data_IF_081738007626
#
_entry.id   IF_081738007626
#
_cell.length_a   1.000
_cell.length_b   1.000
_cell.length_c   1.000
_cell.angle_alpha   90.00
_cell.angle_beta   90.00
_cell.angle_gamma   90.00
#
_symmetry.space_group_name_H-M   'P 1'
#
loop_
_entity.id
_entity.type
_entity.pdbx_description
1 polymer ?
#
# COMPACT_ATOMS: atom_id res chain seq x y z
N UNK A 1 -2.39 3.73 -31.42
CA UNK A 1 -1.62 2.84 -30.71
C UNK A 1 -1.18 1.61 -31.24
N UNK A 2 -0.73 2.17 -32.63
CA UNK A 2 -0.24 1.02 -33.30
C UNK A 2 1.29 0.68 -33.35
N UNK A 3 1.62 -0.70 -32.63
CA UNK A 3 2.78 -0.98 -32.54
C UNK A 3 3.36 -0.80 -31.01
N UNK A 4 2.91 -0.07 -29.96
CA UNK A 4 2.86 0.07 -28.73
C UNK A 4 2.64 -1.67 -28.12
N UNK A 5 3.59 -1.96 -27.40
CA UNK A 5 3.70 -3.31 -26.81
C UNK A 5 3.34 -2.89 -25.31
N UNK A 6 3.51 -1.86 -24.70
CA UNK A 6 2.94 -1.63 -23.51
C UNK A 6 3.41 -0.46 -22.87
N UNK A 7 2.06 -0.16 -22.06
CA UNK A 7 1.27 1.26 -21.63
C UNK A 7 1.64 1.11 -20.33
N UNK A 8 2.71 2.42 -19.67
CA UNK A 8 2.81 2.99 -18.09
C UNK A 8 2.73 3.86 -17.93
N UNK A 9 1.56 4.10 -17.04
CA UNK A 9 0.87 5.25 -16.91
C UNK A 9 1.69 6.06 -15.82
N UNK A 10 1.94 7.02 -15.85
CA UNK A 10 2.66 7.81 -14.41
C UNK A 10 2.09 9.25 -14.31
N UNK A 11 0.83 9.35 -14.88
CA UNK A 11 -0.01 11.22 -14.73
C UNK A 11 -0.58 11.04 -14.02
N UNK A 12 -0.37 12.23 -12.85
CA UNK A 12 -1.05 12.47 -11.91
C UNK A 12 -1.95 13.77 -11.69
N UNK A 13 -2.72 13.85 -10.66
CA UNK A 13 -3.36 12.94 -9.49
C UNK A 13 -3.83 11.74 -9.55
N UNK A 14 -3.68 10.53 -9.40
CA UNK A 14 -4.06 9.02 -10.02
C UNK A 14 -5.43 9.12 -9.96
N UNK A 15 -6.05 9.41 -9.12
CA UNK A 15 -7.74 10.01 -8.81
C UNK A 15 -8.77 10.39 -10.25
N UNK A 16 -7.92 11.25 -10.67
CA UNK A 16 -8.76 12.24 -11.55
C UNK A 16 -8.00 11.53 -12.94
N UNK A 17 -6.88 11.12 -13.43
CA UNK A 17 -6.22 10.85 -14.52
C UNK A 17 -6.15 9.61 -15.08
N UNK A 18 -6.07 8.24 -13.36
CA UNK A 18 -6.25 6.98 -13.63
C UNK A 18 -7.24 6.26 -15.04
N UNK A 19 -8.25 6.32 -14.57
CA UNK A 19 -9.49 5.80 -15.38
C UNK A 19 -9.50 6.18 -16.69
N UNK A 20 -9.56 7.60 -17.15
CA UNK A 20 -9.39 8.14 -18.64
C UNK A 20 -8.29 7.63 -19.35
N UNK A 21 -7.40 7.35 -18.73
CA UNK A 21 -5.70 6.76 -19.61
C UNK A 21 -6.31 5.17 -19.82
N UNK A 22 -6.70 4.67 -18.68
CA UNK A 22 -7.15 3.37 -18.92
C UNK A 22 -8.11 2.76 -19.84
N UNK A 23 -9.23 3.96 -19.58
CA UNK A 23 -10.48 3.73 -20.58
C UNK A 23 -10.24 3.78 -22.51
N UNK A 24 -9.00 4.66 -22.44
CA UNK A 24 -8.37 4.62 -23.61
C UNK A 24 -7.65 3.57 -24.03
N UNK A 25 -6.66 3.44 -23.08
CA UNK A 25 -5.66 1.92 -23.33
C UNK A 25 -5.98 0.44 -23.52
N UNK A 26 -7.33 0.78 -22.50
CA UNK A 26 -7.94 -0.33 -22.53
C UNK A 26 -8.90 -1.10 -24.23
N UNK A 27 -8.81 0.09 -24.92
CA UNK A 27 -9.54 -0.20 -26.46
C UNK A 27 -8.42 -0.85 -27.24
N UNK A 28 -6.98 -0.77 -26.88
CA UNK A 28 -5.68 -1.81 -27.49
C UNK A 28 -5.33 -2.80 -26.96
N UNK A 29 -4.65 -3.69 -27.55
CA UNK A 29 -4.34 -5.06 -27.42
C UNK A 29 -2.89 -4.80 -26.62
N UNK A 30 -2.31 -3.81 -26.56
CA UNK A 30 -1.23 -3.31 -25.31
C UNK A 30 -1.46 -3.44 -23.86
N UNK A 31 -0.98 -4.39 -23.31
CA UNK A 31 -0.72 -4.34 -21.80
C UNK A 31 -0.36 -2.92 -21.19
N UNK A 32 -1.48 -3.01 -20.11
CA UNK A 32 -1.09 -1.22 -19.32
C UNK A 32 -1.21 -1.82 -17.79
N UNK A 33 -0.36 -0.64 -17.27
CA UNK A 33 0.32 -0.29 -15.70
C UNK A 33 0.14 0.50 -15.15
N UNK A 34 -0.50 1.08 -13.98
CA UNK A 34 -1.16 2.15 -13.15
C UNK A 34 -0.14 1.91 -12.02
N UNK A 35 0.33 3.31 -11.57
CA UNK A 35 1.01 3.16 -10.04
C UNK A 35 0.13 3.27 -9.05
N UNK A 36 -1.02 4.44 -9.73
CA UNK A 36 -1.95 4.70 -8.79
C UNK A 36 -3.83 3.68 -8.92
N UNK A 37 -4.44 4.61 -8.48
CA UNK A 37 -5.76 3.61 -7.94
C UNK A 37 -6.49 4.83 -8.70
N UNK A 38 -7.91 3.97 -9.78
CA UNK A 38 -9.01 4.79 -9.93
C UNK A 38 -9.70 5.22 -9.06
N UNK A 39 -10.89 6.19 -9.34
CA UNK A 39 -11.65 6.40 -8.19
C UNK A 39 -12.96 5.47 -8.10
N UNK A 40 -13.19 4.93 -7.35
CA UNK A 40 -14.14 3.46 -6.88
C UNK A 40 -13.59 2.56 -7.67
N UNK A 41 -12.43 1.72 -7.80
CA UNK A 41 -11.89 0.85 -8.65
C UNK A 41 -12.48 -0.27 -8.87
N UNK A 42 -12.99 -0.69 -7.57
CA UNK A 42 -13.27 -2.50 -7.53
C UNK A 42 -14.98 -2.44 -7.94
N UNK A 43 -15.75 -0.81 -8.03
CA UNK A 43 -16.97 -0.97 -8.60
C UNK A 43 -16.70 -0.98 -10.06
N UNK A 44 -15.82 -0.15 -10.35
CA UNK A 44 -15.59 -0.37 -11.97
C UNK A 44 -15.29 -1.04 -12.70
N UNK A 45 -13.60 -1.60 -12.04
CA UNK A 45 -13.52 -3.21 -12.28
C UNK A 45 -14.02 -4.09 -13.15
N UNK A 46 -15.45 -4.05 -12.12
CA UNK A 46 -16.40 -5.48 -12.23
C UNK A 46 -17.39 -5.22 -13.91
N UNK A 47 -17.50 -3.74 -14.08
CA UNK A 47 -17.68 -3.54 -15.28
C UNK A 47 -16.92 -3.44 -16.26
N UNK A 48 -15.80 -3.46 -15.79
CA UNK A 48 -14.43 -2.25 -17.65
C UNK A 48 -14.29 -3.69 -17.79
N UNK A 49 -14.05 -3.82 -19.28
CA UNK A 49 -13.80 -4.80 -19.88
C UNK A 49 -12.69 -4.78 -21.60
N UNK A 50 -11.80 -4.34 -20.66
CA UNK A 50 -10.14 -4.31 -21.56
C UNK A 50 -10.40 -5.54 -22.58
N UNK A 51 -9.38 -4.84 -23.30
CA UNK A 51 -8.52 -6.08 -24.09
C UNK A 51 -7.26 -6.81 -24.03
N UNK A 52 -6.95 -6.37 -22.94
CA UNK A 52 -5.48 -6.85 -22.67
C UNK A 52 -5.80 -6.72 -20.82
N UNK A 53 -4.59 -7.51 -20.35
CA UNK A 53 -4.45 -6.87 -18.91
C UNK A 53 -3.64 -5.77 -18.57
N UNK A 54 -4.54 -5.40 -17.28
CA UNK A 54 -4.40 -3.71 -16.58
C UNK A 54 -4.14 -4.50 -15.34
N UNK A 55 -2.82 -3.48 -14.61
CA UNK A 55 -2.47 -3.85 -13.60
C UNK A 55 -2.31 -1.82 -12.95
N UNK A 56 -3.15 -1.95 -12.27
CA UNK A 56 -3.56 -0.37 -11.13
C UNK A 56 -2.67 -0.69 -9.79
N UNK A 57 -2.80 0.10 -9.07
CA UNK A 57 -2.08 -0.07 -7.64
C UNK A 57 -0.50 -0.49 -7.90
N UNK A 58 0.07 -0.04 -8.83
CA UNK A 58 1.50 -0.74 -8.97
C UNK A 58 2.54 -0.07 -7.80
N UNK A 59 2.21 0.09 -7.47
CA UNK A 59 3.02 1.60 -6.21
C UNK A 59 3.82 0.41 -4.83
N UNK A 60 3.98 1.55 -4.03
CA UNK A 60 4.40 1.30 -2.70
C UNK A 60 3.26 0.80 -1.94
N UNK A 61 1.91 1.39 -1.98
CA UNK A 61 0.61 1.63 -1.51
C UNK A 61 -0.36 1.98 -1.65
N UNK A 62 -1.16 1.40 -2.89
CA UNK A 62 -1.64 -0.04 -3.23
C UNK A 62 -0.65 -0.59 -3.72
N UNK A 63 -0.04 -2.02 -3.64
CA UNK A 63 0.92 -2.74 -4.35
C UNK A 63 1.91 -3.65 -3.26
N UNK A 64 3.00 -2.70 -3.17
CA UNK A 64 3.78 -3.56 -2.32
C UNK A 64 3.48 -3.96 -0.75
N UNK A 65 2.45 -3.24 -0.63
CA UNK A 65 1.31 -3.62 0.85
C UNK A 65 1.05 -4.64 0.78
N UNK A 66 0.11 -4.63 -0.36
CA UNK A 66 -0.53 -5.83 -0.47
C UNK A 66 0.18 -7.47 -1.21
N UNK A 67 1.25 -7.33 -2.00
CA UNK A 67 1.81 -8.30 -2.07
C UNK A 67 3.01 -8.97 -0.34
N UNK A 68 3.40 -7.89 0.14
CA UNK A 68 3.89 -8.29 1.30
C UNK A 68 3.11 -9.05 2.27
N UNK A 69 1.76 -8.48 2.79
CA UNK A 69 0.90 -9.07 3.05
C UNK A 69 0.12 -10.31 2.32
N UNK A 70 0.16 -10.87 1.04
CA UNK A 70 -0.26 -11.72 0.94
C UNK A 70 0.96 -13.26 1.03
N UNK A 71 2.62 -12.70 0.58
CA UNK A 71 3.32 -13.14 0.68
C UNK A 71 3.40 -13.71 2.42
N UNK A 72 3.12 -13.17 3.22
CA UNK A 72 3.28 -13.65 4.65
C UNK A 72 2.19 -14.19 4.77
N UNK A 73 0.76 -14.31 4.70
CA UNK A 73 -0.32 -15.01 4.97
C UNK A 73 -0.51 -16.36 4.14
N UNK A 74 0.27 -16.52 2.72
CA UNK A 74 1.13 -17.90 2.28
C UNK A 74 1.91 -18.57 3.11
N UNK A 75 3.21 -17.89 3.75
CA UNK A 75 3.79 -18.74 4.44
C UNK A 75 3.52 -19.17 5.61
N UNK A 76 2.09 -18.39 6.57
CA UNK A 76 1.69 -18.82 7.83
C UNK A 76 0.18 -19.15 7.35
N UNK A 77 -0.18 -19.94 6.96
CA UNK A 77 -1.75 -20.52 6.67
C UNK A 77 -2.68 -20.43 8.24
N UNK A 78 -3.88 -20.22 7.89
CA UNK A 78 -4.59 -20.03 9.16
C UNK A 78 -4.21 -19.56 9.79
N UNK A 79 -3.47 -18.06 10.57
CA UNK A 79 -3.23 -17.53 10.91
C UNK A 79 -4.77 -16.73 11.82
N UNK A 80 -4.76 -16.96 13.08
CA UNK A 80 -5.46 -16.44 14.06
C UNK A 80 -5.70 -15.02 13.93
N UNK A 81 -4.63 -14.07 14.29
CA UNK A 81 -4.57 -12.93 14.18
C UNK A 81 -3.24 -12.19 13.58
N UNK A 82 -3.53 -10.88 13.06
CA UNK A 82 -2.51 -10.03 12.09
C UNK A 82 -2.87 -8.99 12.80
N UNK A 83 -1.76 -8.15 13.11
CA UNK A 83 -1.93 -6.55 13.77
C UNK A 83 -0.45 -6.34 12.39
N UNK A 84 -0.93 -5.46 11.17
CA UNK A 84 -0.32 -4.75 10.14
C UNK A 84 0.18 -3.35 10.78
N UNK A 85 1.22 -2.74 10.38
CA UNK A 85 1.56 -1.25 10.57
C UNK A 85 1.83 -1.13 8.82
N UNK A 86 1.96 0.22 8.52
CA UNK A 86 2.88 0.93 7.41
C UNK A 86 3.19 2.15 8.03
N UNK A 87 4.29 2.65 7.79
CA UNK A 87 4.64 4.35 7.61
C UNK A 87 5.77 4.65 6.54
N UNK A 88 5.70 5.70 6.60
CA UNK A 88 6.23 6.28 5.22
C UNK A 88 6.60 7.31 6.22
N UNK A 89 8.36 8.11 5.63
CA UNK A 89 8.36 9.37 6.09
C UNK A 89 9.04 9.66 4.71
N UNK A 90 9.51 10.93 4.93
CA UNK A 90 10.00 12.01 3.71
C UNK A 90 8.89 12.82 3.16
N UNK A 91 9.52 13.51 1.91
CA UNK A 91 9.11 13.90 1.01
C UNK A 91 7.57 13.88 0.10
N UNK A 92 6.55 14.81 0.13
CA UNK A 92 5.29 14.19 -0.45
C UNK A 92 5.44 15.05 -2.16
N UNK A 93 5.70 14.48 -3.54
CA UNK A 93 5.49 15.18 -4.78
C UNK A 93 4.25 15.99 -4.36
N UNK A 94 4.13 16.98 -4.93
CA UNK A 94 2.38 17.69 -5.65
C UNK A 94 1.06 16.43 -5.60
N UNK A 95 1.87 15.61 -6.45
CA UNK A 95 0.61 14.12 -6.82
C UNK A 95 0.56 13.25 -5.47
N UNK A 96 1.61 12.53 -4.76
CA UNK A 96 1.27 12.09 -3.96
C UNK A 96 1.06 12.77 -2.40
N UNK A 97 1.13 14.07 -2.55
CA UNK A 97 0.33 14.78 -1.60
C UNK A 97 -1.45 15.28 -2.19
N UNK A 98 -1.78 15.22 -3.11
CA UNK A 98 -2.95 14.78 -3.44
C UNK A 98 -3.83 13.69 -3.52
N UNK A 99 -2.94 12.81 -3.97
CA UNK A 99 -3.66 11.13 -3.97
C UNK A 99 -3.89 11.24 -2.64
N UNK A 100 -2.70 11.39 -1.48
CA UNK A 100 -3.04 11.25 0.10
C UNK A 100 -4.31 11.51 0.80
N UNK A 101 -4.28 12.98 0.58
CA UNK A 101 -5.56 14.10 0.50
C UNK A 101 -6.83 13.78 0.26
N UNK A 102 -7.02 13.26 -0.93
CA UNK A 102 -8.36 12.94 -1.83
C UNK A 102 -8.75 11.71 -0.92
N UNK A 103 -7.73 10.56 -0.63
CA UNK A 103 -8.11 9.22 0.22
C UNK A 103 -8.49 9.02 1.01
N UNK A 104 -7.69 10.80 2.32
CA UNK A 104 -8.47 10.78 3.60
C UNK A 104 -9.51 11.65 3.49
N UNK A 105 -9.72 12.48 2.43
CA UNK A 105 -11.03 13.36 2.82
C UNK A 105 -11.80 13.01 2.22
N UNK A 106 -12.02 11.74 1.76
CA UNK A 106 -13.02 10.99 0.58
C UNK A 106 -13.73 9.76 0.98
N UNK A 107 -12.98 9.56 2.20
CA UNK A 107 -13.15 8.39 2.77
C UNK A 107 -14.47 8.04 3.26
N UNK A 108 -15.56 6.70 2.57
CA UNK A 108 -16.35 6.73 2.54
C UNK A 108 -16.83 6.61 3.97
N UNK A 109 -18.27 6.39 4.85
CA UNK A 109 -18.60 6.14 6.15
C UNK A 109 -19.01 4.82 6.05
N UNK A 110 -19.28 3.81 4.88
CA UNK A 110 -19.35 2.13 4.92
C UNK A 110 -18.22 1.73 4.67
N UNK A 111 -17.10 2.24 4.77
CA UNK A 111 -16.10 1.37 4.67
C UNK A 111 -15.29 0.24 6.15
N UNK A 112 -14.96 -0.58 5.85
CA UNK A 112 -14.69 -1.07 7.15
C UNK A 112 -13.41 -0.46 7.37
N UNK A 113 -13.08 -1.06 9.34
CA UNK A 113 -12.07 -0.71 9.90
C UNK A 113 -11.02 -1.62 10.06
N UNK A 114 -11.43 -3.04 10.15
CA UNK A 114 -11.00 -3.82 10.57
C UNK A 114 -11.39 -5.15 9.37
N UNK A 115 -10.80 -6.66 10.01
CA UNK A 115 -11.40 -7.92 9.42
C UNK A 115 -11.33 -8.61 10.77
N UNK A 116 -12.87 -9.13 10.90
CA UNK A 116 -12.96 -10.35 12.33
C UNK A 116 -14.11 -11.42 11.65
N UNK A 117 -13.68 -11.99 12.39
CA UNK A 117 -14.49 -13.44 12.00
C UNK A 117 -14.29 -14.26 10.61
N UNK A 118 -13.19 -13.59 9.67
CA UNK A 118 -13.01 -14.27 8.52
C UNK A 118 -13.92 -13.00 7.68
N UNK A 119 -14.16 -12.16 7.71
CA UNK A 119 -15.21 -10.82 7.28
C UNK A 119 -15.29 -10.20 7.63
N UNK A 120 -15.29 -8.58 6.62
CA UNK A 120 -15.05 -6.86 6.68
C UNK A 120 -15.84 -6.34 8.10
N UNK A 121 -14.95 -5.68 9.10
CA UNK A 121 -15.38 -4.92 10.21
C UNK A 121 -16.00 -3.45 10.13
N UNK A 122 -16.89 -3.23 10.41
CA UNK A 122 -17.49 -1.72 10.22
C UNK A 122 -17.38 -1.17 11.29
N UNK A 123 -17.02 -1.82 12.84
CA UNK A 123 -16.40 -1.12 14.18
C UNK A 123 -15.61 -0.47 13.84
N UNK A 124 -15.55 0.75 14.78
CA UNK A 124 -14.28 1.54 14.57
C UNK A 124 -13.58 1.18 15.54
N UNK A 125 -12.30 0.88 15.24
CA UNK A 125 -11.25 0.43 15.93
C UNK A 125 -10.58 1.77 16.64
N UNK A 126 -9.87 1.78 17.67
CA UNK A 126 -9.32 2.82 18.10
C UNK A 126 -7.71 3.43 17.53
N UNK A 127 -7.48 4.85 17.20
CA UNK A 127 -5.99 4.61 16.82
C UNK A 127 -5.18 4.14 18.33
N UNK A 128 -3.80 4.19 18.21
CA UNK A 128 -3.21 4.08 19.14
C UNK A 128 -2.26 5.23 18.73
N UNK A 129 -2.27 5.56 20.02
CA UNK A 129 -1.06 6.70 20.56
C UNK A 129 0.49 5.91 21.29
N UNK A 130 1.56 6.62 21.39
CA UNK A 130 2.91 6.47 22.21
C UNK A 130 3.36 5.06 21.16
N UNK A 131 2.86 4.76 20.41
CA UNK A 131 2.78 3.83 19.27
C UNK A 131 4.60 3.48 18.93
N UNK A 132 5.60 2.37 19.65
CA UNK A 132 6.86 2.33 18.88
C UNK A 132 7.21 1.35 18.16
N UNK A 133 7.62 1.50 17.01
CA UNK A 133 8.21 0.31 16.32
C UNK A 133 9.80 -0.01 15.94
N UNK A 134 10.22 -1.21 15.58
CA UNK A 134 11.81 -1.55 15.46
C UNK A 134 12.16 -0.04 14.41
N UNK A 135 13.16 0.16 14.74
CA UNK A 135 13.98 0.68 13.57
C UNK A 135 13.33 2.46 13.61
N UNK A 136 12.55 2.64 13.97
CA UNK A 136 12.04 4.22 14.59
C UNK A 136 12.13 5.22 15.85
N UNK A 137 12.97 5.78 15.77
CA UNK A 137 13.20 6.53 17.24
C UNK A 137 11.54 7.46 17.57
N UNK A 138 11.04 8.03 16.87
CA UNK A 138 10.13 8.31 17.50
C UNK A 138 8.69 7.78 17.95
N UNK A 139 8.26 8.37 18.79
CA UNK A 139 6.52 8.13 18.77
C UNK A 139 5.79 8.33 17.52
N UNK A 140 5.02 7.21 17.76
CA UNK A 140 4.23 7.36 16.16
C UNK A 140 2.29 7.16 16.86
N UNK A 141 1.64 7.63 16.17
CA UNK A 141 0.50 7.72 16.38
C UNK A 141 -0.17 6.68 15.46
N UNK A 142 -0.87 6.13 15.06
CA UNK A 142 -1.69 4.62 14.40
C UNK A 142 -3.09 5.22 14.05
N UNK A 143 -3.22 5.33 13.04
CA UNK A 143 -4.68 5.70 12.46
C UNK A 143 -4.66 4.48 11.85
N UNK A 144 -6.43 3.63 12.25
CA UNK A 144 -6.54 2.56 11.18
C UNK A 144 -6.90 2.59 9.88
N UNK A 145 -6.40 2.01 9.22
CA UNK A 145 -5.98 1.87 7.41
C UNK A 145 -6.14 0.72 6.92
N UNK A 146 -7.51 0.40 6.36
CA UNK A 146 -8.03 -1.23 5.98
C UNK A 146 -8.58 -0.74 4.44
N UNK A 147 -8.08 -1.23 3.38
CA UNK A 147 -8.60 -0.65 2.11
C UNK A 147 -8.82 -2.10 1.22
N UNK A 148 -9.32 -2.18 0.17
CA UNK A 148 -10.08 -3.48 -0.54
C UNK A 148 -9.11 -4.25 -0.85
N UNK A 149 -7.56 -3.82 -1.35
CA UNK A 149 -6.08 -4.81 -1.32
C UNK A 149 -6.43 -5.36 -0.23
N UNK A 150 -6.08 -4.95 1.24
CA UNK A 150 -5.93 -5.74 2.16
C UNK A 150 -6.88 -6.70 2.41
N UNK A 151 -8.36 -6.10 2.26
CA UNK A 151 -9.78 -6.99 2.58
C UNK A 151 -9.12 -8.27 1.51
N UNK A 152 -8.99 -8.50 0.19
CA UNK A 152 -8.43 -9.24 -0.41
C UNK A 152 -7.76 -10.26 -0.38
N UNK A 153 -6.39 -9.45 0.31
CA UNK A 153 -5.95 -10.67 0.89
C UNK A 153 -5.68 -11.05 2.16
N UNK A 154 -6.55 -10.77 2.98
CA UNK A 154 -7.20 -11.41 4.30
C UNK A 154 -8.33 -12.47 3.90
N UNK A 155 -9.12 -12.16 2.93
CA UNK A 155 -10.17 -13.21 2.73
C UNK A 155 -9.18 -14.55 1.94
N UNK A 156 -8.47 -14.09 0.65
CA UNK A 156 -7.51 -15.41 0.35
C UNK A 156 -6.95 -16.23 1.23
N UNK A 157 -6.01 -15.42 1.89
CA UNK A 157 -5.16 -16.09 3.35
C UNK A 157 -5.54 -16.92 4.00
N UNK A 158 -7.59 -16.58 4.45
CA UNK A 158 -8.34 -17.12 5.39
C UNK A 158 -7.84 -16.76 6.59
N UNK A 159 -7.33 -15.22 6.64
CA UNK A 159 -6.78 -14.74 8.12
C UNK A 159 -8.90 -14.77 8.84
N UNK A 160 -8.58 -15.09 9.75
CA UNK A 160 -9.55 -14.79 11.46
C UNK A 160 -9.82 -13.82 11.51
N UNK A 161 -8.79 -13.15 12.26
CA UNK A 161 -9.06 -11.66 12.86
C UNK A 161 -7.84 -10.35 12.43
N UNK A 162 -8.06 -9.56 11.77
CA UNK A 162 -6.86 -8.19 11.44
C UNK A 162 -7.19 -7.22 11.81
N UNK A 163 -5.76 -6.49 11.85
CA UNK A 163 -6.47 -5.07 12.54
C UNK A 163 -5.05 -3.96 11.40
N UNK A 164 -5.27 -3.00 11.07
CA UNK A 164 -4.64 -2.79 10.51
C UNK A 164 -4.30 -1.27 10.33
N UNK A 165 -3.54 -0.89 10.15
CA UNK A 165 -2.86 0.31 10.85
C UNK A 165 -1.60 1.26 9.78
N UNK A 166 -2.22 3.04 9.68
CA UNK A 166 -1.05 3.66 8.52
C UNK A 166 -0.20 4.39 10.03
N UNK A 167 0.49 4.27 10.43
CA UNK A 167 1.43 5.08 11.34
C UNK A 167 2.37 6.01 11.36
N UNK A 168 2.19 7.42 11.62
CA UNK A 168 2.74 8.69 11.56
C UNK A 168 3.47 9.08 12.85
N UNK A 169 4.75 9.72 12.76
CA UNK A 169 5.12 10.24 13.45
C UNK A 169 4.57 11.28 14.63
N UNK A 170 4.23 11.34 15.80
CA UNK A 170 3.63 12.12 16.91
C UNK A 170 4.01 13.48 16.91
N UNK A 171 5.44 13.73 16.64
CA UNK A 171 5.37 15.08 16.24
C UNK A 171 5.49 15.44 14.97
N UNK A 172 5.10 14.74 13.85
CA UNK A 172 5.11 15.65 13.08
C UNK A 172 3.26 16.15 12.36
N UNK A 173 3.10 16.71 13.62
CA UNK A 173 1.88 17.16 13.94
C UNK A 173 0.99 17.66 12.89
N UNK A 174 0.20 16.53 13.21
CA UNK A 174 -1.51 16.15 13.03
C UNK A 174 -2.51 17.31 13.36
N UNK A 175 -2.30 18.17 13.45
CA UNK A 175 -2.41 19.77 14.40
C UNK A 175 -2.62 20.45 13.07
N UNK A 176 -1.00 20.47 12.45
CA UNK A 176 -1.14 21.37 11.28
C UNK A 176 -1.52 20.93 10.02
N UNK A 177 -1.71 19.36 10.30
CA UNK A 177 -2.46 18.97 9.00
C UNK A 177 -3.97 19.19 8.71
N UNK A 178 -4.43 19.88 10.03
CA UNK A 178 -5.97 19.30 10.03
C UNK A 178 -6.73 20.92 9.74
N UNK A 179 -5.70 21.75 9.09
CA UNK A 179 -6.17 23.02 8.16
C UNK A 179 -5.76 22.33 6.87
N UNK A 180 -5.06 21.76 6.55
CA UNK A 180 -5.11 21.34 5.22
C UNK A 180 -6.15 19.94 4.67
N UNK A 181 -6.51 19.36 5.49
CA UNK A 181 -7.92 18.32 4.88
C UNK A 181 -8.86 19.79 5.16
N UNK A 182 -8.88 20.92 5.87
CA UNK A 182 -9.99 21.31 5.34
C UNK A 182 -9.61 22.22 4.54
N UNK A 183 -8.99 23.01 4.14
CA UNK A 183 -8.70 23.42 2.63
C UNK A 183 -8.59 22.51 1.66
N UNK A 184 -8.50 21.15 1.62
CA UNK A 184 -8.67 20.08 0.74
C UNK A 184 -10.32 19.93 0.47
N UNK A 185 -10.93 20.61 0.96
CA UNK A 185 -12.82 20.22 0.75
C UNK A 185 -12.90 21.85 -0.55
N UNK A 186 -12.27 22.77 0.13
CA UNK A 186 -12.57 23.98 -0.53
C UNK A 186 -11.50 24.10 -1.72
N UNK A 187 -10.45 23.96 -2.05
CA UNK A 187 -9.76 23.78 -2.96
C UNK A 187 -8.26 23.10 -2.71
N UNK A 188 -8.54 21.63 -3.74
CA UNK A 188 -7.83 20.45 -3.43
C UNK A 188 -6.16 20.79 -4.16
N UNK A 189 -5.94 21.60 -4.99
CA UNK A 189 -5.00 22.01 -5.66
C UNK A 189 -4.41 22.61 -4.62
N UNK A 190 -4.65 23.79 -4.33
CA UNK A 190 -3.77 24.76 -3.23
C UNK A 190 -3.15 24.09 -1.59
N UNK A 191 -4.24 22.80 -1.32
CA UNK A 191 -4.20 21.76 -0.04
C UNK A 191 -2.86 20.92 -0.57
N UNK A 192 -3.32 19.90 -1.62
CA UNK A 192 -2.01 19.80 -2.10
C UNK A 192 -0.54 19.74 -1.99
N UNK A 193 -0.65 21.34 -2.89
CA UNK A 193 0.41 22.18 -2.88
C UNK A 193 0.86 22.17 -1.36
N UNK A 194 0.34 22.78 -0.34
CA UNK A 194 0.80 23.50 0.81
C UNK A 194 1.09 22.17 1.75
N UNK A 195 0.85 20.68 1.55
CA UNK A 195 1.22 19.65 2.07
C UNK A 195 2.66 19.12 1.34
N UNK A 196 2.79 19.52 0.14
CA UNK A 196 4.26 19.26 -0.65
C UNK A 196 5.50 19.86 -0.09
N UNK A 197 4.76 21.65 -0.10
CA UNK A 197 5.75 22.25 0.60
C UNK A 197 5.82 22.09 2.50
N UNK A 198 5.36 21.27 3.00
CA UNK A 198 4.90 21.27 4.09
C UNK A 198 6.18 19.78 4.41
N UNK A 199 5.94 19.06 3.31
CA UNK A 199 7.46 18.24 3.70
C UNK A 199 8.55 18.49 2.92
N UNK A 200 8.95 19.21 2.25
CA UNK A 200 10.18 19.11 1.58
C UNK A 200 11.21 19.61 2.18
N UNK A 201 11.43 19.75 3.46
CA UNK A 201 12.99 19.81 4.63
C UNK A 201 12.75 18.15 5.11
N UNK A 202 11.75 17.10 4.48
CA UNK A 202 12.08 15.74 4.94
C UNK A 202 12.54 14.64 4.40
N UNK A 203 13.24 14.94 3.40
CA UNK A 203 13.64 14.34 1.81
C UNK A 203 14.74 13.50 2.33
N UNK A 204 15.92 13.76 3.50
CA UNK A 204 17.21 13.34 4.52
C UNK A 204 16.48 12.31 5.14
N UNK A 205 14.77 11.79 5.52
CA UNK A 205 14.52 11.05 6.27
C UNK A 205 13.45 9.93 5.55
N UNK A 206 13.71 9.93 4.06
CA UNK A 206 12.89 9.33 3.51
C UNK A 206 12.64 7.37 3.72
N UNK A 207 11.84 7.28 4.22
CA UNK A 207 11.45 5.76 4.09
C UNK A 207 10.56 5.30 3.64
N UNK A 208 10.55 3.99 3.78
CA UNK A 208 8.64 3.12 3.95
C UNK A 208 9.40 2.03 4.66
N UNK A 209 7.97 1.35 5.78
CA UNK A 209 8.72 0.34 6.62
C UNK A 209 6.88 -0.25 6.92
N UNK A 210 7.05 -1.82 6.58
CA UNK A 210 5.89 -2.29 6.70
C UNK A 210 6.13 -3.49 7.56
N UNK A 211 5.03 -3.42 8.67
CA UNK A 211 5.52 -4.46 9.72
C UNK A 211 4.38 -5.15 9.76
N UNK A 212 3.92 -6.41 10.49
CA UNK A 212 2.71 -7.34 10.67
C UNK A 212 3.08 -8.41 11.80
N UNK A 213 2.82 -8.20 12.85
CA UNK A 213 2.68 -9.00 13.84
C UNK A 213 1.84 -10.02 13.57
N UNK A 214 1.82 -11.32 13.92
CA UNK A 214 1.24 -12.68 13.15
C UNK A 214 1.25 -13.42 14.53
N UNK A 215 0.07 -14.09 14.55
CA UNK A 215 0.16 -15.02 15.58
C UNK A 215 -1.17 -16.04 14.95
N UNK A 216 -0.31 -17.15 15.79
CA UNK A 216 -1.12 -18.67 14.57
C UNK A 216 -1.40 -18.99 15.76
N UNK A 217 -2.66 -20.37 15.21
CA UNK A 217 -3.54 -20.98 16.52
C UNK A 217 -3.21 -21.98 17.33
N UNK A 218 -1.72 -21.66 17.61
CA UNK A 218 -0.82 -22.09 19.18
C UNK A 218 -0.62 -20.87 20.04
N UNK A 219 -0.57 -19.35 19.13
CA UNK A 219 -0.86 -18.35 19.74
C UNK A 219 1.08 -17.78 19.87
N UNK A 220 1.61 -18.48 19.29
CA UNK A 220 2.77 -17.97 18.47
C UNK A 220 2.84 -16.57 17.75
N UNK A 221 3.48 -15.86 18.09
CA UNK A 221 4.04 -14.88 17.19
C UNK A 221 5.05 -14.88 16.54
N UNK A 222 4.86 -14.05 15.63
CA UNK A 222 6.13 -13.73 14.63
C UNK A 222 6.03 -12.53 13.94
N UNK A 223 6.93 -11.16 14.05
CA UNK A 223 6.84 -10.45 13.42
C UNK A 223 7.89 -10.82 12.02
N UNK A 224 7.16 -9.72 10.93
CA UNK A 224 7.59 -9.50 9.29
C UNK A 224 7.59 -8.47 9.15
N UNK A 225 8.83 -7.97 8.64
CA UNK A 225 9.55 -6.19 8.35
C UNK A 225 9.65 -6.38 6.89
N UNK A 226 9.43 -5.52 5.86
CA UNK A 226 9.72 -4.70 4.48
C UNK A 226 10.18 -3.38 5.07
N UNK A 227 11.54 -3.13 4.42
CA UNK A 227 11.86 -1.76 4.43
C UNK A 227 12.45 -1.35 3.27
N UNK A 228 12.27 0.20 2.50
CA UNK A 228 13.01 0.70 1.92
C UNK A 228 13.37 2.00 2.04
N UNK A 229 13.87 2.57 1.70
CA UNK A 229 15.10 4.06 1.77
C UNK A 229 13.88 5.03 1.06
N UNK A 230 13.11 4.64 -0.44
CA UNK A 230 12.71 5.82 -1.02
C UNK A 230 11.46 5.02 -1.29
N UNK A 231 9.89 5.72 -0.58
CA UNK A 231 8.48 5.02 -1.06
C UNK A 231 8.68 5.36 -2.20
N UNK A 232 8.96 6.80 -3.36
CA UNK A 232 8.86 7.16 -4.64
C UNK A 232 9.87 5.51 -5.82
N UNK A 233 10.86 5.65 -5.17
CA UNK A 233 11.70 4.92 -6.12
C UNK A 233 10.74 3.12 -5.79
N UNK A 234 10.55 3.14 -4.63
CA UNK A 234 9.90 1.44 -4.76
C UNK A 234 8.28 1.74 -5.43
N UNK A 235 7.62 2.56 -5.41
CA UNK A 235 6.69 2.87 -6.45
C UNK A 235 7.32 2.43 -7.79
N UNK A 236 7.98 3.44 -8.18
CA UNK A 236 8.77 3.54 -9.68
C UNK A 236 9.58 2.14 -9.61
N UNK A 237 10.06 0.96 -9.24
CA UNK A 237 10.36 0.30 -8.80
C UNK A 237 9.10 -1.30 -9.57
N UNK A 238 8.23 -0.67 -8.33
CA UNK A 238 7.08 -1.87 -8.54
C UNK A 238 6.49 -1.73 -10.18
N UNK A 239 6.35 -0.55 -10.79
CA UNK A 239 5.70 -0.40 -11.60
C UNK A 239 6.18 -1.25 -13.02
N UNK A 240 7.88 -0.81 -12.82
CA UNK A 240 8.53 -1.62 -14.00
C UNK A 240 8.90 -3.22 -13.69
N UNK A 241 8.65 -3.70 -12.22
CA UNK A 241 8.15 -4.97 -12.26
C UNK A 241 7.53 -5.36 -12.58
N UNK A 242 5.96 -4.93 -12.77
CA UNK A 242 4.91 -5.01 -13.00
C UNK A 242 4.89 -5.41 -14.72
N UNK A 243 5.93 -4.01 -15.59
CA UNK A 243 6.13 -4.21 -16.69
C UNK A 243 6.63 -4.85 -17.30
N UNK A 244 7.82 -5.70 -16.15
CA UNK A 244 8.95 -7.03 -16.50
C UNK A 244 7.55 -8.47 -16.85
N UNK A 245 6.88 -8.35 -15.42
CA UNK A 245 6.02 -9.41 -15.14
C UNK A 245 5.09 -9.51 -16.85
N UNK A 246 4.56 -9.03 -17.04
CA UNK A 246 3.52 -9.02 -18.37
C UNK A 246 4.30 -9.06 -19.46
N UNK A 247 5.62 -8.67 -19.50
CA UNK A 247 6.60 -8.77 -20.99
C UNK A 247 7.26 -9.91 -21.19
N UNK A 248 6.95 -10.96 -20.05
CA UNK A 248 7.90 -12.72 -20.02
C UNK A 248 6.28 -13.51 -20.73
N UNK A 249 5.37 -12.78 -20.97
CA UNK A 249 4.50 -13.76 -21.78
C UNK A 249 3.22 -14.42 -20.70
N UNK A 250 3.13 -13.98 -19.56
CA UNK A 250 2.84 -14.97 -18.57
C UNK A 250 1.25 -13.99 -19.30
N UNK A 251 0.56 -15.42 -19.33
CA UNK A 251 -1.01 -15.30 -19.51
C UNK A 251 -1.98 -14.42 -18.31
N UNK A 252 -2.01 -13.62 -18.35
CA UNK A 252 -2.95 -13.05 -17.61
C UNK A 252 -4.08 -12.40 -18.36
N UNK A 253 -5.68 -12.51 -17.92
CA UNK A 253 -6.62 -12.48 -18.86
C UNK A 253 -7.00 -10.69 -18.41
N UNK A 254 -7.55 -10.36 -19.99
CA UNK A 254 -7.64 -9.09 -20.09
C UNK A 254 -8.86 -8.58 -19.69
N UNK A 255 -8.39 -8.18 -17.90
CA UNK A 255 -9.35 -7.46 -17.19
C UNK A 255 -8.59 -6.32 -16.04
N UNK A 256 -8.99 -5.74 -15.62
CA UNK A 256 -8.39 -4.84 -14.59
C UNK A 256 -7.85 -5.42 -13.32
N UNK A 257 -6.55 -4.88 -12.12
CA UNK A 257 -6.48 -6.34 -11.45
C UNK A 257 -5.26 -5.26 -11.17
N UNK A 258 -4.98 -5.55 -9.03
CA UNK A 258 -4.41 -5.29 -8.65
C UNK A 258 -2.93 -6.17 -8.72
N UNK A 259 -1.67 -5.58 -8.10
CA UNK A 259 -0.48 -6.70 -8.45
C UNK A 259 -0.91 -8.01 -7.57
N UNK A 260 -1.27 -8.02 -6.60
CA UNK A 260 -1.95 -8.96 -5.32
C UNK A 260 -3.14 -10.26 -6.21
N UNK A 261 -3.78 -9.45 -7.31
CA UNK A 261 -4.81 -10.54 -8.10
C UNK A 261 -4.22 -11.19 -9.26
N UNK A 262 -2.67 -11.34 -9.68
CA UNK A 262 -1.69 -11.89 -10.33
C UNK A 262 -1.74 -12.77 -10.11
N UNK A 263 -1.86 -13.99 -11.11
CA UNK A 263 -2.09 -15.44 -11.27
C UNK A 263 -0.32 -16.23 -10.32
N UNK A 264 0.84 -15.27 -10.56
CA UNK A 264 1.82 -15.45 -9.92
C UNK A 264 1.92 -14.03 -9.16
N UNK A 265 1.75 -13.50 -8.31
CA UNK A 265 2.39 -12.28 -7.33
C UNK A 265 3.20 -12.17 -6.62
N UNK A 266 3.28 -13.82 -6.15
CA UNK A 266 5.01 -13.87 -5.73
C UNK A 266 6.63 -13.98 -6.74
N UNK A 267 6.06 -13.81 -8.09
CA UNK A 267 6.92 -13.61 -9.28
C UNK A 267 7.39 -12.02 -9.10
N UNK A 268 6.61 -11.24 -8.84
CA UNK A 268 6.53 -9.73 -8.49
C UNK A 268 7.54 -9.58 -7.58
N UNK A 269 8.13 -10.47 -6.22
CA UNK A 269 8.52 -10.11 -5.22
C UNK A 269 9.88 -10.50 -5.94
N UNK A 270 9.95 -12.06 -6.27
CA UNK A 270 11.04 -12.36 -6.51
C UNK A 270 12.00 -11.33 -7.66
N UNK A 271 11.21 -10.60 -8.51
CA UNK A 271 11.90 -10.02 -9.48
C UNK A 271 12.95 -8.50 -8.99
N UNK A 272 11.34 -8.41 -8.29
CA UNK A 272 11.75 -7.17 -7.41
C UNK A 272 13.22 -7.47 -6.52
N UNK A 273 13.25 -8.37 -5.94
CA UNK A 273 14.47 -8.65 -5.50
C UNK A 273 15.73 -8.99 -6.19
N UNK A 274 15.52 -10.01 -7.39
CA UNK A 274 16.75 -10.54 -8.25
C UNK A 274 17.60 -8.67 -9.07
N UNK A 275 16.30 -7.88 -8.95
CA UNK A 275 16.61 -6.87 -10.26
C UNK A 275 16.69 -5.63 -9.49
N UNK A 276 16.10 -5.15 -8.48
CA UNK A 276 16.13 -3.98 -7.83
C UNK A 276 16.59 -4.59 -6.42
N UNK A 277 16.81 -5.07 -6.01
CA UNK A 277 17.70 -5.27 -4.65
C UNK A 277 16.57 -5.38 -3.57
N UNK A 278 15.25 -4.82 -3.80
CA UNK A 278 14.05 -5.02 -2.69
C UNK A 278 14.10 -6.45 -2.08
N UNK A 279 14.78 -6.83 -1.00
CA UNK A 279 14.73 -7.87 -0.24
C UNK A 279 13.19 -8.68 -0.07
N UNK A 280 13.20 -9.60 0.33
CA UNK A 280 12.22 -10.47 1.20
C UNK A 280 11.87 -10.21 2.41
N UNK A 281 10.79 -10.00 3.01
CA UNK A 281 10.34 -9.70 4.47
C UNK A 281 11.73 -10.18 5.38
N UNK A 282 11.94 -9.43 6.10
CA UNK A 282 12.92 -9.93 7.35
C UNK A 282 11.51 -10.84 8.61
N UNK A 283 12.04 -11.67 8.78
CA UNK A 283 11.57 -12.81 9.87
C UNK A 283 11.91 -12.94 11.31
N UNK A 284 11.14 -12.40 12.31
CA UNK A 284 11.44 -12.53 14.09
C UNK A 284 10.16 -13.27 14.79
N UNK A 285 11.11 -14.25 15.56
CA UNK A 285 10.06 -15.17 16.47
C UNK A 285 10.51 -14.14 17.64
N UNK A 286 8.58 -14.06 17.83
CA UNK A 286 8.36 -12.47 18.93
C UNK A 286 7.19 -11.82 18.91
N UNK A 287 6.92 -10.71 18.56
CA UNK A 287 6.28 -9.35 19.08
C UNK A 287 7.20 -8.27 18.48
N UNK A 288 6.52 -7.03 18.21
CA UNK A 288 6.79 -6.05 17.59
C UNK A 288 7.59 -5.78 19.35
N UNK A 289 6.92 -5.46 20.17
CA UNK A 289 7.21 -4.63 21.23
C UNK A 289 8.32 -5.65 22.05
N UNK A 290 8.90 -7.15 21.51
CA UNK A 290 10.23 -7.85 22.14
C UNK A 290 11.03 -7.21 20.72
N UNK A 291 11.14 -7.35 19.63
CA UNK A 291 12.08 -6.66 18.70
C UNK A 291 12.31 -5.33 18.73
N UNK A 292 11.48 -4.49 19.19
CA UNK A 292 11.77 -3.08 19.23
C UNK A 292 12.96 -3.05 21.33
N UNK A 293 12.46 -4.24 21.77
CA UNK A 293 13.25 -3.85 22.85
C UNK A 293 14.76 -4.20 22.40
N UNK A 294 15.03 -5.68 21.98
CA UNK A 294 15.78 -5.76 21.57
C UNK A 294 17.18 -4.82 20.84
N UNK A 295 16.70 -4.11 19.67
CA UNK A 295 17.31 -3.07 19.29
C UNK A 295 17.48 -2.09 20.51
N UNK A 296 17.04 -1.85 21.22
CA UNK A 296 17.35 -0.79 22.15
C UNK A 296 17.93 -1.34 23.93
N UNK A 297 17.79 -2.73 23.72
CA UNK A 297 18.69 -3.49 24.53
C UNK A 297 20.72 -3.55 24.93
N UNK A 298 20.57 -3.65 23.81
CA UNK A 298 22.40 -3.88 23.14
C UNK A 298 23.05 -2.52 23.30
N UNK A 299 22.31 -1.85 23.99
CA UNK A 299 22.80 -0.32 24.79
C UNK A 299 23.64 -0.71 26.42
#
# INVERSE_FOLDING_TARGET
>A
MHGTRLIINCTAPSYYTSRKVAEQAGRSHAPYIDAGLPENFFEWQSSFSPMSAMIFGAGSTPGVSGLFLRHILSLNPCSNRLDSYYTAFGRLSYAAAYDYLYGVCNRKQDEPFSWKNGEPCFDVISQKSDLRLPFIDDKLIAQPFFDSETAYCAKIGSLKDGNFYCAAAENRNLNKMRPVFSLFRENPEIAAKQLSEMTEDLTDLSCIRYYCELENAEGRKKVYSLYHPDSEELTGTTAAVCAKYLSAQIDEPPRAMLPVQLKHPDKILSIMNEFFGVGYPDEFDGTLDSMTNEEYGEL
#
